data_IF_573211897210
#
_entry.id   IF_573211897210
#
_cell.length_a   1.000
_cell.length_b   1.000
_cell.length_c   1.000
_cell.angle_alpha   90.00
_cell.angle_beta   90.00
_cell.angle_gamma   90.00
#
_symmetry.space_group_name_H-M   'P 1'
#
loop_
_entity.id
_entity.type
_entity.pdbx_description
1 polymer ?
#
# COMPACT_ATOMS: atom_id res chain seq x y z
N UNK A 1 -26.73 -32.31 8.58
CA UNK A 1 -25.50 -33.23 8.53
C UNK A 1 -24.11 -32.58 8.31
N UNK A 2 -24.41 -31.50 7.21
CA UNK A 2 -23.31 -31.41 6.56
C UNK A 2 -22.23 -30.20 7.85
N UNK A 3 -22.81 -29.16 8.17
CA UNK A 3 -22.34 -28.23 9.39
C UNK A 3 -21.47 -28.94 10.42
N UNK A 4 -21.68 -30.26 10.67
CA UNK A 4 -21.11 -30.62 12.08
C UNK A 4 -19.41 -31.47 11.58
N UNK A 5 -19.51 -31.42 10.07
CA UNK A 5 -18.04 -31.72 9.86
C UNK A 5 -17.52 -31.26 9.14
N UNK A 6 -17.63 -29.50 8.97
CA UNK A 6 -17.08 -28.41 8.80
C UNK A 6 -16.43 -27.43 9.95
N UNK A 7 -16.84 -28.25 11.27
CA UNK A 7 -16.58 -27.92 12.59
C UNK A 7 -14.63 -27.97 12.59
N UNK A 8 -14.47 -28.54 12.16
CA UNK A 8 -13.29 -29.10 12.39
C UNK A 8 -11.95 -29.50 11.07
N UNK A 9 -10.66 -29.19 10.62
CA UNK A 9 -10.32 -29.98 10.05
C UNK A 9 -9.95 -31.37 10.26
N UNK A 10 -10.73 -32.09 9.80
CA UNK A 10 -10.40 -33.57 10.10
C UNK A 10 -10.33 -34.27 8.64
N UNK A 11 -9.97 -35.56 8.61
CA UNK A 11 -9.75 -36.61 7.75
C UNK A 11 -11.07 -36.77 6.90
N UNK A 12 -12.61 -36.82 7.66
CA UNK A 12 -13.74 -36.85 7.18
C UNK A 12 -14.15 -35.22 6.12
N UNK A 13 -13.31 -34.39 6.94
CA UNK A 13 -13.93 -33.11 6.01
C UNK A 13 -12.73 -33.21 4.63
N UNK A 14 -11.73 -33.38 4.42
CA UNK A 14 -10.53 -33.59 4.03
C UNK A 14 -11.46 -35.06 2.40
N UNK A 15 -11.65 -35.71 2.92
CA UNK A 15 -12.93 -36.69 1.97
C UNK A 15 -13.90 -36.51 1.54
N UNK A 16 -14.27 -35.56 2.26
CA UNK A 16 -15.56 -34.53 1.63
C UNK A 16 -15.08 -33.93 0.86
N UNK A 17 -14.40 -33.07 0.65
CA UNK A 17 -13.46 -32.27 -0.08
C UNK A 17 -13.10 -32.60 -1.43
N UNK A 18 -12.51 -33.66 -1.13
CA UNK A 18 -12.20 -34.99 -2.19
C UNK A 18 -13.09 -35.19 -3.64
N UNK A 19 -14.08 -35.57 -2.56
CA UNK A 19 -15.18 -36.62 -3.35
C UNK A 19 -16.70 -35.59 -3.88
N UNK A 20 -16.66 -34.13 -3.13
CA UNK A 20 -18.07 -33.31 -3.20
C UNK A 20 -17.46 -32.38 -4.30
N UNK A 21 -18.45 -31.82 -4.89
CA UNK A 21 -18.02 -30.44 -5.86
C UNK A 21 -17.97 -29.16 -4.97
N UNK A 22 -16.62 -28.36 -5.41
CA UNK A 22 -16.01 -27.33 -4.68
C UNK A 22 -17.10 -26.17 -4.86
N UNK A 23 -17.71 -25.73 -3.92
CA UNK A 23 -18.78 -24.63 -3.74
C UNK A 23 -17.93 -23.26 -3.86
N UNK A 24 -17.12 -23.00 -4.70
CA UNK A 24 -16.24 -21.79 -5.22
C UNK A 24 -16.89 -20.43 -5.16
N UNK A 25 -17.81 -20.71 -5.94
CA UNK A 25 -18.57 -19.24 -5.86
C UNK A 25 -19.82 -18.19 -4.96
N UNK A 26 -20.38 -19.34 -4.15
CA UNK A 26 -21.03 -19.12 -2.63
C UNK A 26 -20.38 -18.87 -1.76
N UNK A 27 -18.73 -18.72 -1.76
CA UNK A 27 -17.31 -18.44 -0.88
C UNK A 27 -17.01 -17.11 -1.36
N UNK A 28 -17.21 -16.88 -2.67
CA UNK A 28 -16.58 -15.65 -3.46
C UNK A 28 -18.10 -14.52 -3.22
N UNK A 29 -19.33 -14.98 -3.30
CA UNK A 29 -20.10 -14.48 -2.80
C UNK A 29 -19.98 -13.72 -1.41
N UNK A 30 -19.19 -14.05 -0.58
CA UNK A 30 -19.51 -13.29 0.67
C UNK A 30 -18.31 -12.80 1.31
N UNK A 31 -17.24 -12.34 0.35
CA UNK A 31 -16.69 -11.44 -0.01
C UNK A 31 -16.69 -9.73 0.24
N UNK A 32 -16.28 -9.38 0.97
CA UNK A 32 -16.67 -7.89 0.99
C UNK A 32 -16.20 -6.76 -0.02
N UNK A 33 -17.14 -5.72 -0.22
CA UNK A 33 -16.63 -4.20 -1.65
C UNK A 33 -15.22 -4.34 -0.88
N UNK A 34 -14.27 -3.73 -1.69
CA UNK A 34 -13.06 -3.01 -1.73
C UNK A 34 -12.16 -4.20 -1.02
N UNK A 35 -12.37 -5.62 -1.00
CA UNK A 35 -11.42 -6.48 -1.24
C UNK A 35 -10.18 -6.12 -1.69
N UNK A 36 -9.20 -6.56 -0.86
CA UNK A 36 -7.60 -6.94 -1.96
C UNK A 36 -7.62 -8.83 -1.56
N UNK A 37 -7.72 -9.42 -3.24
CA UNK A 37 -7.50 -10.78 -3.19
C UNK A 37 -6.63 -11.27 -3.21
N UNK A 38 -5.57 -12.25 -2.39
CA UNK A 38 -4.18 -12.54 -3.09
C UNK A 38 -4.44 -14.17 -3.71
N UNK A 39 -4.12 -14.15 -4.52
CA UNK A 39 -4.31 -15.80 -4.95
C UNK A 39 -2.76 -16.64 -4.58
N UNK A 40 -2.96 -17.38 -3.81
CA UNK A 40 -1.24 -18.52 -3.39
C UNK A 40 -1.76 -19.68 -3.90
N UNK A 41 -1.10 -19.51 -5.17
CA UNK A 41 -0.78 -20.65 -6.19
C UNK A 41 0.65 -20.51 -6.86
N UNK A 42 1.11 -21.16 -7.57
CA UNK A 42 1.96 -21.81 -8.47
C UNK A 42 2.23 -20.79 -9.98
N UNK A 43 0.57 -20.45 -9.98
CA UNK A 43 0.20 -19.57 -10.79
C UNK A 43 -1.37 -19.17 -11.14
N UNK A 44 -1.54 -17.86 -11.11
CA UNK A 44 -2.77 -17.13 -10.80
C UNK A 44 -3.57 -17.55 -12.13
N UNK A 45 -4.15 -18.54 -11.83
CA UNK A 45 -4.96 -19.18 -12.93
C UNK A 45 -6.59 -18.67 -12.64
N UNK A 46 -6.94 -18.45 -11.02
CA UNK A 46 -8.67 -18.61 -11.00
C UNK A 46 -8.59 -16.78 -10.98
N UNK A 47 -7.75 -16.04 -11.39
CA UNK A 47 -7.32 -14.45 -11.40
C UNK A 47 -9.17 -13.86 -12.41
N UNK A 48 -8.80 -14.33 -13.43
CA UNK A 48 -9.73 -14.46 -14.71
C UNK A 48 -11.37 -14.84 -13.67
N UNK A 49 -11.63 -15.97 -13.42
CA UNK A 49 -12.96 -16.34 -12.56
C UNK A 49 -13.08 -15.33 -11.49
N UNK A 50 -12.12 -14.65 -10.61
CA UNK A 50 -12.67 -13.79 -9.61
C UNK A 50 -12.60 -12.63 -10.20
N UNK A 51 -12.03 -12.36 -10.85
CA UNK A 51 -12.74 -10.66 -11.35
C UNK A 51 -14.14 -10.26 -11.56
N UNK A 52 -14.37 -11.73 -12.66
CA UNK A 52 -16.06 -11.77 -13.13
C UNK A 52 -16.77 -11.93 -11.52
N UNK A 53 -16.57 -12.33 -10.64
CA UNK A 53 -17.21 -12.94 -9.73
C UNK A 53 -17.13 -11.86 -8.20
N UNK A 54 -15.99 -11.19 -8.44
CA UNK A 54 -16.14 -9.94 -7.07
C UNK A 54 -16.73 -8.50 -7.54
N UNK A 55 -16.21 -7.95 -6.45
CA UNK A 55 -17.18 -6.27 -6.91
C UNK A 55 -16.49 -5.99 -7.34
N UNK A 56 -16.68 -4.45 -8.25
CA UNK A 56 -16.01 -3.86 -8.97
C UNK A 56 -14.62 -3.33 -8.45
N UNK A 57 -15.15 -2.77 -6.82
CA UNK A 57 -14.22 -2.44 -6.43
C UNK A 57 -13.21 -2.99 -5.97
N UNK A 58 -12.60 -4.62 -5.67
CA UNK A 58 -12.16 -5.38 -5.30
C UNK A 58 -10.74 -5.58 -6.34
N UNK A 59 -10.06 -5.93 -6.20
CA UNK A 59 -8.37 -6.11 -6.64
C UNK A 59 -7.69 -7.53 -6.01
N UNK A 60 -7.70 -8.24 -7.84
CA UNK A 60 -7.03 -9.34 -7.58
C UNK A 60 -5.69 -9.46 -7.50
N UNK A 61 -4.76 -10.10 -7.09
CA UNK A 61 -3.07 -10.41 -7.14
C UNK A 61 -3.02 -11.58 -7.26
N UNK A 62 -2.35 -12.10 -8.00
CA UNK A 62 -1.11 -13.89 -7.87
C UNK A 62 0.14 -13.65 -7.81
N UNK A 63 0.45 -14.19 -6.78
CA UNK A 63 2.07 -13.87 -6.05
C UNK A 63 2.68 -14.85 -7.21
N UNK A 64 2.52 -15.40 -8.47
CA UNK A 64 3.52 -16.59 -9.43
C UNK A 64 3.21 -16.59 -10.54
N UNK A 65 3.52 -16.89 -11.48
CA UNK A 65 2.73 -16.81 -13.04
C UNK A 65 3.66 -17.47 -13.57
N UNK A 66 3.46 -18.65 -14.32
CA UNK A 66 4.17 -19.92 -15.48
C UNK A 66 4.42 -19.08 -16.71
N UNK A 67 3.78 -17.97 -16.91
CA UNK A 67 4.35 -17.16 -17.97
C UNK A 67 5.78 -16.16 -17.48
N UNK A 68 6.22 -16.10 -16.48
CA UNK A 68 6.76 -14.96 -16.06
C UNK A 68 8.05 -15.88 -16.31
N UNK A 69 9.11 -15.51 -16.66
CA UNK A 69 10.89 -16.18 -16.77
C UNK A 69 11.14 -16.26 -15.14
N UNK A 70 11.09 -14.77 -14.66
CA UNK A 70 11.42 -14.75 -13.65
C UNK A 70 10.46 -13.98 -12.28
N UNK A 71 9.79 -15.58 -11.75
CA UNK A 71 8.69 -15.44 -10.64
C UNK A 71 9.34 -14.49 -9.31
N UNK A 72 10.43 -14.56 -8.98
CA UNK A 72 10.98 -13.97 -7.79
C UNK A 72 11.02 -12.20 -8.13
N UNK A 73 10.80 -11.29 -9.44
CA UNK A 73 10.76 -10.10 -9.40
C UNK A 73 9.04 -10.06 -9.77
N UNK A 74 8.56 -10.97 -10.40
CA UNK A 74 7.18 -10.76 -10.47
C UNK A 74 6.16 -11.06 -9.21
N UNK A 75 6.57 -11.87 -7.70
CA UNK A 75 6.38 -11.85 -6.61
C UNK A 75 6.82 -10.56 -5.96
N UNK A 76 7.50 -9.85 -6.00
CA UNK A 76 8.49 -8.28 -5.69
C UNK A 76 7.58 -7.40 -6.04
N UNK A 77 6.84 -7.36 -7.21
CA UNK A 77 6.39 -6.69 -7.81
C UNK A 77 5.36 -6.39 -7.32
N UNK A 78 4.30 -7.83 -7.38
CA UNK A 78 2.55 -7.65 -7.09
C UNK A 78 2.93 -7.64 -5.33
N UNK A 79 3.91 -7.69 -4.24
CA UNK A 79 4.17 -7.12 -3.24
C UNK A 79 4.84 -5.92 -2.94
N UNK A 80 5.01 -4.75 -4.13
CA UNK A 80 4.73 -3.90 -4.15
C UNK A 80 3.53 -3.21 -4.36
N UNK A 81 2.73 -3.76 -5.64
CA UNK A 81 1.54 -3.39 -5.84
C UNK A 81 0.83 -3.52 -4.82
N UNK A 82 0.37 -4.76 -3.22
CA UNK A 82 0.15 -4.35 -2.45
C UNK A 82 0.16 -3.52 -1.72
N UNK A 83 1.42 -2.98 -1.36
CA UNK A 83 1.80 -1.43 -1.03
C UNK A 83 0.60 -0.46 -1.19
N UNK A 84 1.01 0.04 -2.68
CA UNK A 84 0.21 0.65 -3.36
C UNK A 84 -1.74 0.64 -3.00
N UNK A 85 -2.08 -0.15 -2.43
CA UNK A 85 -2.85 -0.90 -2.44
C UNK A 85 -3.56 -0.67 -0.95
N UNK A 86 -2.38 -0.48 -0.28
CA UNK A 86 -2.58 0.22 1.11
C UNK A 86 -2.44 -0.88 1.98
N UNK A 87 -1.61 -1.63 1.80
CA UNK A 87 -1.50 -2.68 3.02
C UNK A 87 0.14 -2.28 3.05
N UNK A 88 0.44 -2.63 5.07
CA UNK A 88 1.75 -2.60 5.37
C UNK A 88 2.45 -4.01 5.36
N UNK A 89 3.24 -3.86 4.20
CA UNK A 89 4.17 -4.95 4.26
C UNK A 89 5.42 -5.09 5.32
N UNK A 90 5.58 -5.97 6.21
CA UNK A 90 6.72 -5.84 6.48
C UNK A 90 8.19 -6.84 5.73
N UNK A 91 8.83 -6.05 4.64
CA UNK A 91 9.90 -6.58 3.99
C UNK A 91 10.83 -7.12 4.16
N UNK A 92 11.48 -7.16 6.02
CA UNK A 92 12.25 -6.96 6.31
C UNK A 92 12.44 -8.80 6.67
N UNK A 93 11.40 -9.39 6.63
CA UNK A 93 11.58 -10.90 6.89
C UNK A 93 12.21 -11.83 5.59
N UNK A 94 11.85 -11.06 4.22
CA UNK A 94 12.16 -11.40 3.14
C UNK A 94 13.27 -11.73 2.44
N UNK A 95 14.27 -10.94 3.75
CA UNK A 95 16.14 -10.99 3.60
C UNK A 95 16.66 -10.99 4.88
N UNK A 96 18.05 -11.30 4.70
CA UNK A 96 18.75 -11.68 6.01
C UNK A 96 18.58 -10.43 6.57
N UNK A 97 18.49 -10.39 8.28
CA UNK A 97 18.99 -9.12 9.08
C UNK A 97 19.84 -8.13 9.02
N UNK A 98 19.82 -6.61 8.89
CA UNK A 98 20.72 -6.11 8.63
C UNK A 98 21.37 -5.42 9.38
N UNK A 99 22.38 -5.31 9.81
CA UNK A 99 23.07 -5.16 11.08
C UNK A 99 23.24 -3.18 11.40
N UNK A 100 23.28 -2.98 12.48
CA UNK A 100 23.27 -1.42 12.42
C UNK A 100 24.60 -0.81 13.56
N UNK A 101 25.16 -0.10 13.55
CA UNK A 101 25.01 1.25 12.54
C UNK A 101 25.37 0.86 11.38
N UNK A 102 24.43 1.87 10.33
CA UNK A 102 25.07 1.85 8.98
C UNK A 102 26.47 2.02 8.33
N UNK A 103 26.93 1.82 7.67
CA UNK A 103 28.21 2.52 6.57
C UNK A 103 28.27 3.80 6.56
N UNK A 104 29.65 4.04 7.03
CA UNK A 104 30.12 5.55 6.23
C UNK A 104 29.50 6.06 4.82
N UNK A 105 29.13 6.96 4.71
CA UNK A 105 28.93 7.36 3.07
C UNK A 105 27.19 6.98 2.48
N UNK A 106 26.39 5.93 3.51
CA UNK A 106 25.12 5.90 3.16
C UNK A 106 24.06 6.80 3.26
N UNK A 107 24.01 7.17 1.97
CA UNK A 107 22.82 8.37 1.66
C UNK A 107 21.86 8.97 2.47
N UNK A 108 21.92 10.73 2.46
CA UNK A 108 20.89 11.04 3.48
C UNK A 108 19.65 10.51 2.89
N UNK A 109 18.50 10.69 3.71
CA UNK A 109 17.55 10.21 3.74
C UNK A 109 16.65 11.95 3.66
N UNK A 110 16.79 12.72 3.87
CA UNK A 110 16.25 14.18 4.30
C UNK A 110 16.31 14.73 2.92
N UNK A 111 17.32 14.86 1.73
CA UNK A 111 16.77 15.19 0.74
C UNK A 111 15.43 15.14 -0.18
N UNK A 112 15.59 13.18 0.04
CA UNK A 112 14.50 12.65 -0.91
C UNK A 112 12.84 12.61 -0.49
N UNK A 113 12.73 13.34 0.93
CA UNK A 113 11.17 13.79 1.25
C UNK A 113 10.98 15.09 0.92
N UNK A 114 9.60 14.79 -0.11
CA UNK A 114 9.21 16.34 -0.65
C UNK A 114 7.76 16.33 -0.14
N UNK A 115 7.27 17.32 0.39
CA UNK A 115 6.10 17.68 0.65
C UNK A 115 5.53 18.66 -0.36
N UNK A 116 3.81 18.59 -0.08
CA UNK A 116 2.76 20.18 -0.64
C UNK A 116 3.31 21.45 0.11
N UNK A 117 3.88 22.17 -0.68
CA UNK A 117 4.15 22.88 -0.24
C UNK A 117 3.33 24.17 -1.04
N UNK A 118 2.23 24.12 -1.59
CA UNK A 118 1.36 24.81 -2.03
C UNK A 118 0.66 25.76 -1.31
N UNK A 119 0.57 25.73 0.09
CA UNK A 119 0.15 26.55 1.20
C UNK A 119 0.95 27.38 1.95
N UNK A 120 1.16 28.81 1.50
CA UNK A 120 2.11 29.61 2.31
C UNK A 120 1.06 29.47 3.56
N UNK A 121 2.24 30.12 4.46
CA UNK A 121 1.94 30.47 5.85
C UNK A 121 2.50 32.45 5.96
N UNK A 122 1.97 32.82 7.21
CA UNK A 122 2.25 34.29 7.14
C UNK A 122 3.39 34.07 7.93
N UNK A 123 4.75 34.92 7.03
CA UNK A 123 5.81 35.35 7.62
C UNK A 123 5.61 36.39 8.38
N UNK A 124 5.79 37.13 9.48
CA UNK A 124 5.99 38.15 10.08
C UNK A 124 6.95 39.02 9.18
N UNK A 125 6.43 40.40 8.66
CA UNK A 125 7.80 41.58 8.14
C UNK A 125 8.10 42.43 8.56
N UNK A 126 9.17 43.19 8.63
CA UNK A 126 10.19 43.57 9.77
C UNK A 126 9.68 44.77 9.97
N UNK A 127 8.73 45.32 9.44
CA UNK A 127 7.88 46.74 9.60
C UNK A 127 6.64 46.09 10.70
N UNK A 128 6.14 44.99 11.01
CA UNK A 128 5.24 44.46 12.14
C UNK A 128 6.23 44.60 13.76
N UNK A 129 7.47 44.70 13.12
CA UNK A 129 8.49 45.26 14.81
C UNK A 129 8.75 46.30 15.08
N UNK A 130 7.91 47.43 14.24
CA UNK A 130 8.18 48.80 14.36
C UNK A 130 6.98 49.74 15.21
N UNK A 131 7.57 50.03 15.80
CA UNK A 131 6.83 51.13 16.92
C UNK A 131 6.05 51.56 16.25
N UNK A 132 4.62 51.84 16.39
CA UNK A 132 3.69 52.75 15.52
C UNK A 132 4.35 54.23 15.53
N UNK A 133 5.18 54.99 16.12
CA UNK A 133 6.06 56.42 15.96
C UNK A 133 6.36 56.21 14.51
N UNK A 134 7.19 55.19 13.80
CA UNK A 134 7.80 55.15 13.06
C UNK A 134 7.70 54.85 11.70
N UNK A 135 6.10 55.12 11.60
CA UNK A 135 5.55 54.64 10.01
C UNK A 135 5.06 56.17 9.65
N UNK A 136 5.39 56.71 10.70
CA UNK A 136 5.08 58.08 10.05
C UNK A 136 6.23 59.69 9.83
N UNK A 137 7.56 58.76 9.52
CA UNK A 137 8.52 59.50 9.15
C UNK A 137 8.89 59.73 7.77
N UNK A 138 8.35 58.28 6.98
CA UNK A 138 8.63 57.66 5.76
C UNK A 138 8.02 58.84 4.66
N UNK A 139 6.99 59.79 4.53
CA UNK A 139 5.97 60.47 3.82
C UNK A 139 6.97 61.49 3.42
N UNK A 140 7.98 61.88 3.98
CA UNK A 140 8.65 63.22 3.97
C UNK A 140 9.97 63.01 2.56
N UNK A 141 9.97 62.23 1.70
CA UNK A 141 10.86 61.88 1.30
C UNK A 141 11.10 61.49 -0.36
N UNK A 142 10.47 62.26 -0.88
CA UNK A 142 9.79 61.97 -2.30
C UNK A 142 9.83 63.29 -2.88
N UNK A 143 10.79 64.07 -2.38
CA UNK A 143 10.93 65.26 -3.24
C UNK A 143 12.82 65.72 -3.51
N UNK A 144 13.30 66.22 -3.92
CA UNK A 144 14.77 65.85 -4.85
C UNK A 144 15.14 64.31 -4.61
N UNK A 145 15.61 64.21 -6.09
CA UNK A 145 16.04 64.78 -7.25
C UNK A 145 15.71 64.24 -8.25
#
# INVERSE_FOLDING_TARGET
>A
MQAEQAKNFSSSYLVNNLVNPVRFYDAVQKIPPKAIIIEIAPHGLMRALLKRSLHAESDCLSLMSRKESDNLHYFLSNIGQLYTLGLRLDLKKLYPPIEYPVGTGTPMLSPGIKWDHSKEWVVPSWEEFLPESSIYSTTIGKWMI
#
